data_IF_679540194924
#
_entry.id   IF_679540194924
#
_cell.length_a   1.000
_cell.length_b   1.000
_cell.length_c   1.000
_cell.angle_alpha   90.00
_cell.angle_beta   90.00
_cell.angle_gamma   90.00
#
_symmetry.space_group_name_H-M   'P 1'
#
loop_
_entity.id
_entity.type
_entity.pdbx_description
1 polymer ?
#
# COMPACT_ATOMS: atom_id res chain seq x y z
N UNK A 1 14.60 2.63 -2.56
CA UNK A 1 13.51 4.01 -2.46
C UNK A 1 11.83 4.07 -2.68
N UNK A 2 11.12 5.14 -1.87
CA UNK A 2 9.80 4.58 -2.39
C UNK A 2 9.18 6.34 -1.92
N UNK A 3 8.33 6.43 -3.30
CA UNK A 3 7.48 7.81 -3.19
C UNK A 3 5.80 7.47 -3.28
N UNK A 4 5.23 8.41 -2.23
CA UNK A 4 3.95 7.97 -2.23
C UNK A 4 3.02 8.93 -2.89
N UNK A 5 1.75 9.26 -3.26
CA UNK A 5 0.87 10.32 -3.43
C UNK A 5 0.02 10.03 -3.46
N UNK A 6 -1.24 10.70 -2.67
CA UNK A 6 -2.76 10.70 -1.92
C UNK A 6 -3.06 11.82 -2.37
N UNK A 7 -4.64 12.07 -3.05
CA UNK A 7 -5.33 12.41 -3.86
C UNK A 7 -6.67 12.29 -3.39
N UNK A 8 -7.62 13.56 -2.57
CA UNK A 8 -9.11 13.20 -2.55
C UNK A 8 -10.04 13.87 -3.68
N UNK A 9 -10.10 12.67 -4.93
CA UNK A 9 -10.62 13.45 -6.07
C UNK A 9 -12.58 13.93 -5.55
N UNK A 10 -13.08 12.87 -4.09
CA UNK A 10 -14.48 12.99 -3.78
C UNK A 10 -14.35 13.97 -2.25
N UNK A 11 -14.67 14.74 -2.19
CA UNK A 11 -14.82 15.03 -0.75
C UNK A 11 -15.85 14.96 0.06
N UNK A 12 -15.61 14.47 1.82
CA UNK A 12 -17.09 13.87 2.29
C UNK A 12 -18.01 15.25 2.28
N UNK A 13 -19.19 14.86 2.45
CA UNK A 13 -19.84 15.66 2.65
C UNK A 13 -21.91 14.94 3.46
N UNK A 14 -22.43 15.60 3.46
CA UNK A 14 -23.55 14.89 4.86
C UNK A 14 -24.08 13.67 4.40
N UNK A 15 -24.18 13.66 2.93
CA UNK A 15 -25.17 12.41 2.55
C UNK A 15 -24.14 11.24 1.80
N UNK A 16 -22.95 12.08 1.22
CA UNK A 16 -22.10 11.59 0.34
C UNK A 16 -20.93 11.04 1.46
N UNK A 17 -19.91 10.20 1.11
CA UNK A 17 -18.60 9.69 1.81
C UNK A 17 -17.47 10.37 0.91
N UNK A 18 -16.29 9.86 1.53
CA UNK A 18 -15.27 10.50 0.89
C UNK A 18 -14.81 9.69 -0.37
N UNK A 19 -13.93 9.69 -0.90
CA UNK A 19 -12.95 8.90 -1.81
C UNK A 19 -11.61 9.52 -2.30
N UNK A 20 -10.71 8.84 -1.42
CA UNK A 20 -9.46 8.82 -1.85
C UNK A 20 -8.93 7.89 -2.59
N UNK A 21 -8.01 8.64 -3.61
CA UNK A 21 -7.01 7.54 -4.39
C UNK A 21 -5.59 7.77 -4.35
N UNK A 22 -5.11 6.48 -3.97
CA UNK A 22 -3.44 6.34 -3.63
C UNK A 22 -2.32 5.80 -4.71
N UNK A 23 -1.54 6.35 -4.94
CA UNK A 23 -0.53 5.84 -5.39
C UNK A 23 1.00 5.51 -4.94
N UNK A 24 1.62 4.35 -5.25
CA UNK A 24 3.06 4.75 -4.57
C UNK A 24 4.07 3.83 -5.48
N UNK A 25 5.00 4.11 -5.74
CA UNK A 25 6.32 3.99 -6.25
C UNK A 25 7.43 3.22 -5.15
N UNK A 26 7.55 1.97 -5.56
CA UNK A 26 8.96 1.38 -4.66
C UNK A 26 10.39 0.61 -5.43
N UNK A 27 10.99 1.23 -5.72
CA UNK A 27 12.64 0.85 -6.44
C UNK A 27 13.64 0.09 -5.31
N UNK A 28 13.72 -0.84 -5.31
CA UNK A 28 15.31 -2.06 -4.73
C UNK A 28 15.92 -2.12 -5.57
N UNK A 29 16.86 -2.18 -4.78
CA UNK A 29 18.65 -2.48 -5.38
C UNK A 29 19.34 -3.78 -4.68
N UNK A 30 19.57 -4.78 -4.34
CA UNK A 30 20.55 -5.23 -3.56
C UNK A 30 21.69 -5.94 -4.61
N UNK A 31 22.78 -6.04 -3.91
CA UNK A 31 24.00 -6.91 -4.56
C UNK A 31 24.48 -7.39 -3.45
N UNK A 32 24.78 -9.16 -3.89
CA UNK A 32 25.27 -9.89 -3.02
C UNK A 32 25.81 -11.35 -3.39
N UNK A 33 27.18 -12.03 -3.02
CA UNK A 33 27.14 -13.94 -3.54
C UNK A 33 26.12 -13.62 -3.29
N UNK A 34 25.22 -14.67 -5.02
CA UNK A 34 24.52 -16.01 -4.54
C UNK A 34 24.72 -16.99 -4.08
N UNK A 35 24.22 -18.50 -4.38
CA UNK A 35 24.65 -19.78 -4.21
C UNK A 35 26.19 -20.49 -4.65
N UNK A 36 25.97 -19.61 -6.06
CA UNK A 36 27.01 -19.87 -6.79
C UNK A 36 28.26 -19.16 -6.77
N UNK A 37 28.74 -18.51 -5.30
CA UNK A 37 29.42 -17.59 -4.58
C UNK A 37 30.04 -16.25 -5.99
N UNK A 38 28.96 -15.90 -7.11
CA UNK A 38 29.36 -14.95 -7.87
C UNK A 38 28.56 -14.05 -7.54
N UNK A 39 28.97 -12.53 -7.69
CA UNK A 39 27.96 -11.13 -7.02
C UNK A 39 26.93 -10.88 -8.09
N UNK A 40 25.92 -11.12 -7.82
CA UNK A 40 24.37 -10.59 -8.32
C UNK A 40 23.92 -9.73 -8.03
N UNK A 41 23.19 -8.79 -9.30
CA UNK A 41 22.77 -7.66 -8.75
C UNK A 41 21.23 -7.92 -8.82
N UNK A 42 20.39 -7.21 -8.30
CA UNK A 42 18.53 -7.57 -7.97
C UNK A 42 18.28 -5.96 -8.06
N UNK A 43 17.20 -6.16 -8.89
CA UNK A 43 16.13 -4.74 -9.21
C UNK A 43 15.32 -5.43 -8.40
N UNK A 44 14.22 -4.72 -7.79
CA UNK A 44 12.44 -4.71 -7.75
C UNK A 44 12.40 -3.30 -8.12
N UNK A 45 11.01 -3.30 -8.73
CA UNK A 45 9.67 -2.39 -8.76
C UNK A 45 8.56 -2.74 -8.41
N UNK A 46 7.79 -2.02 -7.33
CA UNK A 46 6.31 -2.39 -7.22
C UNK A 46 6.14 -1.39 -7.55
N UNK A 47 5.37 -0.94 -8.40
CA UNK A 47 3.84 -0.02 -8.41
C UNK A 47 2.24 -0.38 -7.89
N UNK A 48 1.96 0.68 -6.79
CA UNK A 48 0.63 0.03 -6.09
C UNK A 48 -0.22 1.28 -6.72
N UNK A 49 -1.64 1.28 -6.45
CA UNK A 49 -2.67 1.91 -6.90
C UNK A 49 -3.95 1.65 -5.71
N UNK A 50 -4.42 2.48 -5.40
CA UNK A 50 -5.63 2.26 -4.29
C UNK A 50 -6.32 3.13 -4.33
N UNK A 51 -7.72 2.63 -3.86
CA UNK A 51 -8.99 3.27 -3.85
C UNK A 51 -9.29 3.45 -2.54
N UNK A 52 -10.03 4.27 -1.92
CA UNK A 52 -10.37 4.17 -0.67
C UNK A 52 -11.94 5.26 -0.35
N UNK A 53 -12.67 4.24 0.09
CA UNK A 53 -14.03 5.19 0.13
C UNK A 53 -14.56 4.67 1.43
N UNK A 54 -14.78 5.86 1.98
CA UNK A 54 -15.24 5.76 3.46
C UNK A 54 -16.16 6.95 4.02
N UNK A 55 -16.51 7.30 4.87
CA UNK A 55 -17.76 7.63 5.79
C UNK A 55 -17.36 8.17 7.29
N UNK A 56 -17.12 9.56 7.67
CA UNK A 56 -17.26 9.75 9.28
C UNK A 56 -18.49 10.10 9.85
N UNK A 57 -18.52 8.92 11.01
CA UNK A 57 -19.69 8.84 11.58
C UNK A 57 -19.82 9.26 12.99
N UNK A 58 -20.87 10.18 13.77
CA UNK A 58 -20.38 11.19 14.79
C UNK A 58 -19.29 11.73 15.20
N UNK A 59 -18.50 12.25 14.01
CA UNK A 59 -17.66 12.96 13.73
C UNK A 59 -16.47 12.10 14.83
N UNK A 60 -16.47 11.35 14.74
CA UNK A 60 -15.26 10.46 15.40
C UNK A 60 -14.68 8.95 15.08
N UNK A 61 -15.20 8.66 14.13
CA UNK A 61 -15.14 7.19 13.97
C UNK A 61 -15.89 7.45 11.93
N UNK A 62 -14.91 6.85 11.25
CA UNK A 62 -13.84 7.00 9.87
C UNK A 62 -14.07 5.96 9.19
N UNK A 63 -14.88 4.48 9.19
CA UNK A 63 -15.13 3.46 8.50
C UNK A 63 -15.02 3.73 7.25
N UNK A 64 -13.92 3.16 6.59
CA UNK A 64 -14.04 2.73 5.34
C UNK A 64 -13.61 1.34 4.70
N UNK A 65 -14.06 1.04 3.07
CA UNK A 65 -13.43 0.18 2.60
C UNK A 65 -12.20 0.28 1.36
N UNK A 66 -11.34 -0.40 0.93
CA UNK A 66 -10.40 0.12 0.19
C UNK A 66 -9.98 -1.27 -0.55
N UNK A 67 -9.86 -0.71 -2.16
CA UNK A 67 -9.25 -1.97 -2.94
C UNK A 67 -7.93 -1.54 -3.65
N UNK A 68 -6.48 -2.09 -3.52
CA UNK A 68 -5.65 -1.84 -4.21
C UNK A 68 -5.38 -2.72 -5.35
N UNK A 69 -4.70 -2.06 -6.36
CA UNK A 69 -4.16 -2.99 -7.30
C UNK A 69 -2.16 -2.69 -7.12
N UNK A 70 -1.64 -4.18 -7.26
CA UNK A 70 -0.13 -3.70 -7.03
C UNK A 70 0.25 -4.34 -8.41
N UNK A 71 2.10 -4.77 -8.97
CA UNK A 71 2.35 -5.40 -9.85
C UNK A 71 3.89 -4.46 -9.84
N UNK A 72 4.70 -5.40 -9.93
CA UNK A 72 5.91 -4.69 -10.39
C UNK A 72 7.04 -5.44 -10.62
N UNK A 73 8.08 -5.76 -11.86
CA UNK A 73 8.30 -6.87 -12.20
C UNK A 73 10.23 -6.84 -11.24
N UNK A 74 10.45 -8.00 -10.98
CA UNK A 74 11.86 -8.63 -10.42
C UNK A 74 12.52 -8.80 -11.28
N UNK A 75 13.86 -8.57 -11.37
CA UNK A 75 14.84 -8.78 -12.16
C UNK A 75 15.97 -9.19 -11.75
N UNK A 76 16.51 -10.67 -11.79
CA UNK A 76 17.93 -10.63 -11.16
C UNK A 76 18.73 -11.50 -12.64
N UNK A 77 19.58 -12.27 -12.30
CA UNK A 77 20.43 -13.32 -13.03
C UNK A 77 20.30 -14.70 -12.32
N UNK A 78 20.05 -15.90 -13.17
CA UNK A 78 20.27 -17.13 -12.80
C UNK A 78 21.04 -17.71 -14.18
N UNK A 79 21.83 -18.43 -13.70
CA UNK A 79 22.87 -19.52 -14.34
C UNK A 79 23.13 -18.72 -15.54
N UNK A 80 23.40 -17.33 -15.67
CA UNK A 80 24.17 -16.48 -16.48
C UNK A 80 23.46 -15.86 -17.16
N UNK A 81 21.68 -16.23 -17.49
CA UNK A 81 21.04 -15.94 -17.62
C UNK A 81 19.76 -14.48 -16.99
N UNK A 82 19.43 -13.73 -17.88
CA UNK A 82 18.42 -12.32 -17.03
C UNK A 82 17.21 -13.34 -16.80
N UNK A 83 16.75 -13.32 -16.18
CA UNK A 83 15.15 -13.80 -15.44
C UNK A 83 14.45 -12.47 -15.04
N UNK A 84 13.10 -12.43 -15.15
CA UNK A 84 12.14 -11.78 -14.83
C UNK A 84 11.46 -12.02 -14.15
N UNK A 85 11.14 -11.91 -12.65
CA UNK A 85 9.56 -12.17 -11.65
C UNK A 85 8.78 -11.46 -12.23
N UNK A 86 7.10 -11.93 -11.50
CA UNK A 86 5.87 -11.03 -11.61
C UNK A 86 5.17 -11.14 -10.20
N UNK A 87 4.12 -10.37 -9.55
CA UNK A 87 3.66 -10.68 -8.91
C UNK A 87 2.62 -11.73 -8.82
N UNK A 88 2.49 -12.57 -7.45
CA UNK A 88 1.41 -13.88 -7.33
C UNK A 88 0.08 -13.28 -7.21
N UNK A 89 -0.30 -12.01 -6.72
CA UNK A 89 -1.37 -11.44 -6.89
C UNK A 89 -1.45 -10.31 -7.30
N UNK A 90 -2.33 -9.49 -7.98
CA UNK A 90 -2.49 -8.12 -8.49
C UNK A 90 -3.08 -7.05 -7.79
N UNK A 91 -4.62 -7.81 -6.75
CA UNK A 91 -5.15 -6.80 -6.00
C UNK A 91 -5.68 -7.39 -5.00
N UNK A 92 -5.57 -6.45 -4.12
CA UNK A 92 -6.23 -6.64 -2.38
C UNK A 92 -7.57 -6.05 -2.13
N UNK A 93 -8.53 -6.50 -1.34
CA UNK A 93 -9.72 -5.65 -0.96
C UNK A 93 -9.64 -5.68 0.44
N UNK A 94 -10.17 -5.02 1.29
CA UNK A 94 -10.07 -4.97 2.39
C UNK A 94 -11.05 -3.58 3.45
N UNK A 95 -10.85 -3.59 4.49
CA UNK A 95 -11.78 -2.60 5.05
C UNK A 95 -10.89 -2.03 6.57
N UNK A 96 -10.97 -1.13 6.83
CA UNK A 96 -10.70 -0.28 8.26
C UNK A 96 -11.18 0.90 8.95
N UNK A 97 -10.79 1.34 9.91
CA UNK A 97 -11.39 2.01 10.95
C UNK A 97 -10.22 2.86 10.73
N UNK A 98 -10.55 4.06 11.25
CA UNK A 98 -9.99 5.73 11.60
C UNK A 98 -10.35 6.12 12.82
N UNK A 99 -10.16 6.22 13.63
CA UNK A 99 -11.14 6.68 15.04
C UNK A 99 -9.97 8.13 15.40
N UNK A 100 -10.71 9.08 15.71
CA UNK A 100 -10.07 10.63 15.91
C UNK A 100 -9.86 10.33 17.34
N UNK A 101 -9.34 10.78 17.97
CA UNK A 101 -8.61 10.73 19.56
C UNK A 101 -8.41 12.51 19.42
N UNK A 102 -8.97 13.16 20.58
CA UNK A 102 -8.55 14.34 21.44
C UNK A 102 -7.30 14.42 20.99
N UNK A 103 -6.87 15.38 21.14
CA UNK A 103 -5.40 15.95 21.14
C UNK A 103 -4.40 15.40 19.83
N UNK A 104 -5.08 15.70 18.44
CA UNK A 104 -4.23 15.92 17.51
C UNK A 104 -3.71 14.51 17.35
N UNK A 105 -4.64 13.21 17.82
CA UNK A 105 -4.27 12.03 17.40
C UNK A 105 -5.41 11.03 16.63
N UNK A 106 -4.96 10.16 15.55
CA UNK A 106 -5.41 9.41 15.29
C UNK A 106 -5.07 8.18 15.34
N UNK A 107 -5.85 7.00 15.81
CA UNK A 107 -5.59 5.87 15.65
C UNK A 107 -6.74 4.82 14.17
N UNK A 108 -5.46 4.15 13.94
CA UNK A 108 -6.17 3.27 12.43
C UNK A 108 -5.40 2.11 12.48
N UNK A 109 -6.70 1.07 12.32
CA UNK A 109 -6.68 -0.07 11.52
C UNK A 109 -7.38 -0.27 10.47
N UNK A 110 -6.59 -1.27 9.58
CA UNK A 110 -6.83 -1.64 8.54
C UNK A 110 -6.23 -3.40 8.51
N UNK A 111 -7.62 -3.92 7.77
CA UNK A 111 -7.39 -5.59 7.65
C UNK A 111 -7.57 -5.86 6.08
N UNK A 112 -6.58 -7.14 4.92
CA UNK A 112 -6.96 -7.07 4.00
C UNK A 112 -6.93 -8.56 3.88
N UNK A 113 -7.97 -9.42 3.73
CA UNK A 113 -8.17 -10.50 3.63
C UNK A 113 -8.27 -11.67 2.59
N UNK A 114 -8.40 -10.12 1.56
CA UNK A 114 -8.55 -11.00 -0.31
C UNK A 114 -7.04 -10.47 -0.79
N UNK A 115 -6.47 -11.30 -1.73
CA UNK A 115 -5.50 -10.69 -2.44
C UNK A 115 -4.15 -11.43 -1.52
N UNK A 116 -3.45 -10.21 -1.39
CA UNK A 116 -2.19 -10.35 -0.42
C UNK A 116 -2.86 -10.11 0.84
N UNK A 117 -3.06 -11.12 1.82
CA UNK A 117 -3.46 -10.62 3.22
C UNK A 117 -2.76 -9.68 4.35
N UNK A 118 -3.17 -8.88 4.52
CA UNK A 118 -2.32 -8.32 5.89
C UNK A 118 -2.98 -7.38 6.56
N UNK A 119 -2.96 -7.15 7.91
CA UNK A 119 -3.21 -6.65 8.75
C UNK A 119 -2.20 -4.93 9.22
N UNK A 120 -2.68 -3.88 9.66
CA UNK A 120 -1.77 -2.76 9.81
C UNK A 120 -2.32 -1.68 10.96
N UNK A 121 -1.76 -1.72 12.00
CA UNK A 121 -2.00 -0.52 12.85
C UNK A 121 -1.45 0.74 12.52
N UNK A 122 -2.02 1.76 12.85
CA UNK A 122 -1.45 3.45 12.43
C UNK A 122 -1.78 4.17 13.58
N UNK A 123 -0.99 5.46 14.09
CA UNK A 123 -0.86 6.39 14.68
C UNK A 123 -0.60 7.43 13.56
N UNK A 124 -1.55 8.15 13.91
CA UNK A 124 -1.13 9.75 12.87
C UNK A 124 -1.01 10.59 13.81
N UNK A 125 -0.39 11.64 13.67
CA UNK A 125 -0.04 12.82 14.89
C UNK A 125 -0.28 14.14 13.59
N UNK A 126 -1.07 15.02 13.86
CA UNK A 126 -1.46 16.18 12.87
C UNK A 126 -0.52 17.45 14.07
N UNK A 127 0.35 17.63 13.60
CA UNK A 127 1.60 18.58 13.64
C UNK A 127 0.92 20.01 13.47
#
# INVERSE_FOLDING_TARGET
>A
MAGTLSWLPLYEGETRPFVAVTASLGLGFARAPADDEMTHSWWAFDLRGGVTVGKTLAGRWVPYVSARAFGGPVFWQHGGSGVTGNDRYHVTLGAGLIVRLPLHVDVTAEAMPLGEQSAALGVTLHL
#
